data_IF_781637146936
#
_entry.id   IF_781637146936
#
_cell.length_a   1.000
_cell.length_b   1.000
_cell.length_c   1.000
_cell.angle_alpha   90.00
_cell.angle_beta   90.00
_cell.angle_gamma   90.00
#
_symmetry.space_group_name_H-M   'P 1'
#
loop_
_entity.id
_entity.type
_entity.pdbx_description
1 polymer ?
#
# COMPACT_ATOMS: atom_id res chain seq x y z
N UNK A 1 -3.66 1.62 26.27
CA UNK A 1 -4.71 0.19 25.83
C UNK A 1 -5.64 -0.36 26.98
N UNK A 2 -6.27 -1.15 26.97
CA UNK A 2 -7.41 -1.40 28.24
C UNK A 2 -6.62 -2.53 28.82
N UNK A 3 -5.94 -3.58 28.00
CA UNK A 3 -5.39 -4.76 28.94
C UNK A 3 -4.26 -4.85 28.12
N UNK A 4 -3.48 -5.92 27.76
CA UNK A 4 -2.04 -6.40 26.92
C UNK A 4 -2.99 -7.05 25.92
N UNK A 5 -4.08 -7.28 25.86
CA UNK A 5 -4.76 -7.88 24.16
C UNK A 5 -5.97 -6.90 23.95
N UNK A 6 -6.33 -6.10 24.26
CA UNK A 6 -7.32 -5.01 23.95
C UNK A 6 -6.76 -3.27 24.07
N UNK A 7 -7.12 -2.75 23.12
CA UNK A 7 -6.55 -1.54 22.95
C UNK A 7 -7.70 -0.54 22.02
N UNK A 8 -8.11 0.23 23.28
CA UNK A 8 -9.79 1.07 22.69
C UNK A 8 -9.25 2.62 21.97
N UNK A 9 -9.31 2.88 20.80
CA UNK A 9 -8.85 4.70 20.78
C UNK A 9 -10.26 4.98 20.05
N UNK A 10 -10.15 6.61 20.59
CA UNK A 10 -11.36 7.69 19.88
C UNK A 10 -10.63 8.16 18.92
N UNK A 11 -11.24 9.21 17.98
CA UNK A 11 -11.43 9.93 17.41
C UNK A 11 -12.28 11.15 17.53
N UNK A 12 -11.48 12.23 16.82
CA UNK A 12 -12.77 13.28 16.70
C UNK A 12 -11.92 14.58 16.19
N UNK A 13 -12.25 14.78 14.95
CA UNK A 13 -12.02 16.15 14.10
C UNK A 13 -13.50 16.84 14.20
N UNK A 14 -13.11 18.56 14.19
CA UNK A 14 -14.13 19.40 14.03
C UNK A 14 -13.43 20.39 13.03
N UNK A 15 -14.20 21.23 12.22
CA UNK A 15 -14.26 22.44 11.58
C UNK A 15 -15.32 23.29 11.57
N UNK A 16 -15.21 24.47 10.68
CA UNK A 16 -16.21 25.57 10.91
C UNK A 16 -17.30 24.55 10.44
N UNK A 17 -17.83 23.73 9.14
CA UNK A 17 -18.97 23.09 8.75
C UNK A 17 -18.69 21.49 9.30
N UNK A 18 -18.04 20.68 9.60
CA UNK A 18 -17.77 19.60 9.62
C UNK A 18 -17.36 18.93 11.05
N UNK A 19 -18.61 18.30 11.80
CA UNK A 19 -18.34 17.18 13.19
C UNK A 19 -17.84 16.11 12.62
N UNK A 20 -17.30 15.59 13.37
CA UNK A 20 -16.36 13.86 12.61
C UNK A 20 -16.04 13.34 14.31
N UNK A 21 -16.54 12.28 15.00
CA UNK A 21 -16.24 11.25 15.77
C UNK A 21 -16.48 9.81 15.52
N UNK A 22 -15.65 9.22 16.13
CA UNK A 22 -15.27 7.80 16.21
C UNK A 22 -15.08 6.90 16.88
N UNK A 23 -14.96 5.71 17.49
CA UNK A 23 -14.33 4.57 18.40
C UNK A 23 -14.16 3.85 18.12
N UNK A 24 -13.10 2.93 17.98
CA UNK A 24 -12.15 1.98 17.54
C UNK A 24 -11.73 0.39 18.43
N UNK A 25 -11.18 -0.28 17.88
CA UNK A 25 -10.87 -0.83 18.58
C UNK A 25 -9.71 -2.17 18.40
N UNK A 26 -8.53 -2.44 19.11
CA UNK A 26 -7.55 -3.67 18.14
C UNK A 26 -7.76 -4.99 19.47
N UNK A 27 -7.81 -5.94 19.17
CA UNK A 27 -7.68 -6.89 19.86
C UNK A 27 -6.83 -7.86 19.57
N UNK A 28 -5.77 -8.65 20.47
CA UNK A 28 -5.18 -9.67 19.84
C UNK A 28 -5.76 -10.70 20.65
N UNK A 29 -5.64 -11.30 19.63
CA UNK A 29 -7.01 -12.92 19.87
C UNK A 29 -5.93 -14.02 20.47
N UNK A 30 -4.37 -13.35 20.62
CA UNK A 30 -3.84 -14.61 20.97
C UNK A 30 -3.25 -16.01 20.59
N UNK A 31 -2.50 -16.57 20.79
CA UNK A 31 -1.68 -17.50 20.21
C UNK A 31 -1.94 -17.36 18.96
N UNK A 32 -2.35 -18.86 17.95
CA UNK A 32 -2.68 -18.27 16.95
C UNK A 32 -3.96 -17.25 15.81
N UNK A 33 -4.10 -16.81 17.01
CA UNK A 33 -5.54 -16.00 16.50
C UNK A 33 -5.68 -14.92 15.83
N UNK A 34 -4.07 -14.26 15.66
CA UNK A 34 -4.10 -13.21 15.16
C UNK A 34 -4.53 -11.88 15.79
N UNK A 35 -4.56 -10.40 15.15
CA UNK A 35 -4.95 -9.34 15.25
C UNK A 35 -6.17 -9.01 14.19
N UNK A 36 -7.18 -8.47 15.07
CA UNK A 36 -8.35 -8.01 14.94
C UNK A 36 -8.65 -6.68 15.04
N UNK A 37 -8.84 -5.84 14.12
CA UNK A 37 -9.69 -4.28 14.40
C UNK A 37 -11.01 -3.87 14.00
N UNK A 38 -11.46 -3.33 14.60
CA UNK A 38 -13.17 -2.78 14.37
C UNK A 38 -13.05 -1.53 14.94
N UNK A 39 -13.79 -0.24 13.75
CA UNK A 39 -13.90 0.88 14.52
C UNK A 39 -15.79 1.54 13.67
N UNK A 40 -15.75 2.46 14.57
CA UNK A 40 -16.76 3.32 13.57
C UNK A 40 -16.87 4.47 13.73
N UNK A 41 -17.46 5.12 13.16
CA UNK A 41 -17.20 6.92 12.79
C UNK A 41 -18.82 7.42 12.32
N UNK A 42 -18.73 8.37 12.90
CA UNK A 42 -20.14 9.30 12.88
C UNK A 42 -19.93 11.13 12.35
N UNK A 43 -20.15 11.12 10.93
CA UNK A 43 -20.47 12.71 10.58
C UNK A 43 -21.25 13.58 10.59
N UNK A 44 -21.08 14.97 11.38
CA UNK A 44 -22.11 15.83 10.51
C UNK A 44 -22.15 16.84 10.06
N UNK A 45 -22.28 17.22 8.65
CA UNK A 45 -21.90 18.18 7.80
C UNK A 45 -23.02 19.59 7.05
N UNK A 46 -23.60 20.41 7.46
CA UNK A 46 -24.58 21.31 7.05
C UNK A 46 -25.72 20.53 6.92
N UNK A 47 -26.36 19.74 8.10
CA UNK A 47 -27.05 18.88 8.69
C UNK A 47 -27.62 18.00 7.44
N UNK A 48 -26.61 17.39 7.39
CA UNK A 48 -26.26 16.03 6.34
C UNK A 48 -25.41 15.25 7.36
N UNK A 49 -25.98 14.19 7.72
CA UNK A 49 -25.25 12.71 8.62
C UNK A 49 -24.55 11.76 7.80
N UNK A 50 -23.36 10.95 8.16
CA UNK A 50 -23.24 9.92 7.47
C UNK A 50 -22.40 9.09 8.80
N UNK A 51 -22.15 8.00 8.33
CA UNK A 51 -21.58 6.90 9.21
C UNK A 51 -20.42 6.45 8.69
N UNK A 52 -19.17 5.64 9.08
CA UNK A 52 -18.47 4.72 8.50
C UNK A 52 -18.08 3.66 9.33
N UNK A 53 -17.62 2.67 8.32
CA UNK A 53 -17.45 1.36 9.76
C UNK A 53 -16.57 1.00 9.07
N UNK A 54 -15.27 0.24 9.69
CA UNK A 54 -14.34 -0.48 9.15
C UNK A 54 -13.84 -1.66 10.49
N UNK A 55 -13.41 -2.10 9.08
CA UNK A 55 -12.39 -4.00 10.06
C UNK A 55 -11.28 -3.97 9.61
N UNK A 56 -10.21 -4.75 9.91
CA UNK A 56 -9.48 -5.20 9.71
C UNK A 56 -9.19 -6.55 10.67
N UNK A 57 -8.34 -7.96 10.00
CA UNK A 57 -7.97 -9.02 10.58
C UNK A 57 -6.63 -9.33 9.62
N UNK A 58 -5.64 -9.19 10.64
CA UNK A 58 -4.28 -9.49 10.61
C UNK A 58 -3.72 -11.53 10.95
N UNK A 59 -3.36 -11.90 10.65
CA UNK A 59 -3.00 -13.64 10.52
C UNK A 59 -1.57 -13.30 9.71
N UNK A 60 -0.20 -13.80 10.96
CA UNK A 60 1.22 -14.69 10.35
C UNK A 60 1.25 -15.55 11.10
N UNK A 61 2.19 -16.52 10.53
CA UNK A 61 2.88 -17.26 11.35
C UNK A 61 4.36 -17.49 10.73
N UNK A 62 5.15 -18.16 10.90
CA UNK A 62 7.06 -17.73 10.63
C UNK A 62 6.55 -17.94 9.16
N UNK A 63 5.23 -18.70 8.49
CA UNK A 63 5.66 -18.71 6.90
C UNK A 63 4.29 -17.86 6.30
N UNK A 64 3.29 -18.06 6.93
CA UNK A 64 2.46 -17.45 5.90
C UNK A 64 1.31 -15.94 6.37
N UNK A 65 1.35 -15.12 5.56
CA UNK A 65 -0.02 -14.35 6.31
C UNK A 65 -0.97 -14.09 5.41
N UNK A 66 -2.28 -13.51 5.72
CA UNK A 66 -3.44 -12.86 5.55
C UNK A 66 -3.34 -11.66 6.29
N UNK A 67 -4.16 -10.91 5.69
CA UNK A 67 -4.35 -9.58 5.77
C UNK A 67 -6.35 -9.42 4.75
N UNK A 68 -6.84 -8.67 5.70
CA UNK A 68 -8.15 -8.38 5.53
C UNK A 68 -8.42 -7.28 6.06
N UNK A 69 -8.79 -6.23 4.86
CA UNK A 69 -9.26 -4.74 5.14
C UNK A 69 -10.57 -4.40 4.54
N UNK A 70 -11.62 -4.04 5.20
CA UNK A 70 -12.82 -3.28 4.97
C UNK A 70 -13.17 -1.81 5.46
N UNK A 71 -13.76 -1.59 4.37
CA UNK A 71 -14.10 0.00 4.91
C UNK A 71 -15.37 0.23 4.50
N UNK A 72 -16.65 1.33 4.78
CA UNK A 72 -17.65 1.09 3.82
C UNK A 72 -18.16 2.03 5.01
N UNK A 73 -18.87 3.27 4.22
CA UNK A 73 -19.51 4.99 4.39
C UNK A 73 -21.20 4.07 4.19
N UNK A 74 -22.05 5.32 4.98
CA UNK A 74 -23.36 5.29 4.32
C UNK A 74 -23.65 7.03 4.54
N UNK A 75 -24.67 7.33 4.06
CA UNK A 75 -25.25 8.54 4.01
C UNK A 75 -24.03 9.77 3.47
N UNK A 76 -24.20 11.12 4.31
CA UNK A 76 -23.43 11.76 3.48
C UNK A 76 -21.99 11.55 4.74
N UNK A 77 -21.35 10.69 4.77
CA UNK A 77 -20.28 10.58 5.27
C UNK A 77 -19.01 11.36 4.94
N UNK A 78 -18.36 12.19 5.80
CA UNK A 78 -17.40 13.29 5.22
C UNK A 78 -16.40 13.32 6.52
N UNK A 79 -15.41 12.66 6.17
CA UNK A 79 -13.66 13.34 7.43
C UNK A 79 -13.42 15.06 6.60
N UNK A 80 -12.50 15.03 7.37
CA UNK A 80 -11.79 16.74 6.94
C UNK A 80 -10.94 16.28 5.78
N UNK A 81 -10.36 15.21 5.28
CA UNK A 81 -10.12 15.30 4.02
C UNK A 81 -10.67 14.87 2.43
N UNK A 82 -12.07 14.27 3.00
CA UNK A 82 -13.49 14.23 2.11
C UNK A 82 -13.58 16.03 1.53
N UNK A 83 -13.66 16.41 3.05
CA UNK A 83 -14.32 17.68 2.80
C UNK A 83 -13.69 18.92 2.16
N UNK A 84 -12.12 18.82 1.82
CA UNK A 84 -11.07 19.28 1.64
C UNK A 84 -10.54 18.83 -0.19
N UNK A 85 -11.20 17.85 -0.28
CA UNK A 85 -11.45 17.14 -1.96
C UNK A 85 -10.98 15.98 -2.51
N UNK A 86 -10.58 15.46 -1.22
CA UNK A 86 -10.54 13.64 -1.24
C UNK A 86 -11.84 13.29 -2.06
N UNK A 87 -11.73 12.50 -2.33
CA UNK A 87 -12.92 11.67 -3.57
C UNK A 87 -13.12 10.69 -2.42
N UNK A 88 -15.08 10.68 -2.30
CA UNK A 88 -15.54 9.89 -0.52
C UNK A 88 -15.08 8.19 -1.61
N UNK A 89 -14.71 7.82 -0.29
CA UNK A 89 -15.01 6.53 -0.44
C UNK A 89 -16.32 5.42 -0.38
N UNK A 90 -17.11 4.82 -0.95
CA UNK A 90 -18.14 4.31 -0.46
C UNK A 90 -17.64 2.94 0.01
N UNK A 91 -17.18 2.08 -0.32
CA UNK A 91 -16.50 1.12 0.15
C UNK A 91 -15.31 0.58 -0.49
N UNK A 92 -14.34 0.14 0.68
CA UNK A 92 -12.85 -0.62 0.47
C UNK A 92 -13.04 -1.87 0.62
N UNK A 93 -12.30 -2.37 -0.15
CA UNK A 93 -12.10 -4.26 0.21
C UNK A 93 -10.59 -4.64 0.07
N UNK A 94 -10.07 -4.84 0.60
CA UNK A 94 -8.84 -5.65 0.58
C UNK A 94 -8.85 -6.82 1.22
N UNK A 95 -8.15 -7.96 0.13
CA UNK A 95 -7.37 -8.97 0.95
C UNK A 95 -5.91 -9.12 0.52
N UNK A 96 -5.19 -9.69 1.16
CA UNK A 96 -3.57 -9.84 1.06
C UNK A 96 -3.29 -11.45 1.47
N UNK A 97 -2.61 -12.34 0.80
CA UNK A 97 -1.89 -13.43 1.59
C UNK A 97 -0.56 -13.34 1.21
N UNK A 98 0.38 -14.29 1.86
CA UNK A 98 1.99 -14.15 1.48
C UNK A 98 2.37 -15.91 2.20
N UNK A 99 3.58 -16.21 1.46
CA UNK A 99 4.11 -17.32 2.29
C UNK A 99 5.49 -16.89 1.89
N UNK A 100 6.23 -17.38 2.83
CA UNK A 100 7.84 -17.28 3.09
C UNK A 100 8.40 -18.27 3.42
N UNK A 101 9.50 -18.33 2.81
CA UNK A 101 10.38 -19.83 2.65
C UNK A 101 11.81 -19.63 2.56
N UNK A 102 12.92 -19.96 3.51
CA UNK A 102 14.55 -19.83 3.33
C UNK A 102 14.91 -19.87 1.30
N UNK A 103 14.24 -21.33 1.20
CA UNK A 103 14.81 -21.81 -0.22
C UNK A 103 14.31 -21.18 -1.31
N UNK A 104 13.21 -20.55 -1.48
CA UNK A 104 12.43 -19.96 -2.56
C UNK A 104 12.25 -18.63 -2.43
N UNK A 105 12.10 -18.04 -1.30
CA UNK A 105 11.88 -16.25 -0.91
C UNK A 105 10.56 -16.19 -0.56
N UNK A 106 9.88 -15.02 -0.20
CA UNK A 106 8.81 -14.63 -0.29
C UNK A 106 7.91 -14.24 -1.33
N UNK A 107 6.47 -14.86 -1.42
CA UNK A 107 6.10 -14.40 -2.29
C UNK A 107 4.05 -14.06 -1.72
N UNK A 108 3.62 -12.96 -2.47
CA UNK A 108 2.55 -12.48 -1.81
C UNK A 108 1.24 -12.29 -2.66
N UNK A 109 0.21 -12.53 -2.96
CA UNK A 109 -0.91 -11.61 -3.73
C UNK A 109 -1.66 -10.72 -2.97
N UNK A 110 -2.34 -10.01 -3.42
CA UNK A 110 -3.70 -9.26 -3.12
C UNK A 110 -4.14 -8.91 -3.55
N UNK A 111 -5.51 -8.13 -3.96
CA UNK A 111 -6.79 -8.08 -4.32
C UNK A 111 -7.01 -6.46 -3.70
N UNK A 112 -7.23 -5.69 -4.20
CA UNK A 112 -8.15 -4.10 -3.78
C UNK A 112 -9.07 -4.23 -4.67
N UNK A 113 -10.65 -3.66 -4.15
CA UNK A 113 -11.25 -3.04 -4.65
C UNK A 113 -12.12 -1.45 -4.07
N UNK A 114 -11.74 -0.54 -4.69
CA UNK A 114 -12.24 1.02 -3.93
C UNK A 114 -13.59 1.19 -4.86
N UNK A 115 -14.49 1.36 -4.06
CA UNK A 115 -16.04 2.06 -4.62
C UNK A 115 -15.60 3.33 -4.17
N UNK A 116 -15.81 4.39 -5.33
CA UNK A 116 -16.11 6.16 -4.86
C UNK A 116 -17.18 6.22 -5.23
N UNK A 117 -17.70 6.99 -4.28
CA UNK A 117 -18.96 7.61 -4.09
C UNK A 117 -19.38 8.35 -5.48
N UNK A 118 -18.32 9.33 -6.56
CA UNK A 118 -18.90 9.86 -7.46
C UNK A 118 -17.94 9.34 -8.48
N UNK A 119 -17.17 8.57 -8.85
CA UNK A 119 -16.07 8.10 -9.49
C UNK A 119 -16.71 6.63 -10.07
N UNK A 120 -15.89 6.32 -10.80
CA UNK A 120 -16.14 4.33 -11.32
C UNK A 120 -15.28 3.58 -10.18
N UNK A 121 -15.60 2.12 -10.24
CA UNK A 121 -14.96 0.98 -9.02
C UNK A 121 -13.82 1.05 -9.23
N UNK A 122 -12.29 1.27 -8.92
CA UNK A 122 -11.41 0.82 -9.34
C UNK A 122 -10.83 -0.57 -8.10
N UNK A 123 -10.40 -1.52 -9.44
CA UNK A 123 -10.22 -2.91 -9.23
C UNK A 123 -8.46 -3.13 -9.48
N UNK A 124 -7.57 -3.64 -8.51
CA UNK A 124 -6.35 -3.92 -8.55
C UNK A 124 -5.64 -5.51 -8.19
N UNK A 125 -5.03 -5.77 -8.65
CA UNK A 125 -4.62 -7.12 -8.52
C UNK A 125 -3.07 -6.45 -8.46
N UNK A 126 -2.38 -7.27 -7.19
CA UNK A 126 -0.66 -7.10 -7.14
C UNK A 126 -0.71 -8.76 -6.76
N UNK A 127 0.65 -8.97 -7.49
CA UNK A 127 1.82 -10.19 -6.79
C UNK A 127 3.01 -9.44 -6.72
N UNK A 128 3.75 -10.37 -5.74
CA UNK A 128 5.51 -9.87 -5.43
C UNK A 128 5.99 -11.20 -4.85
N UNK A 129 7.42 -11.26 -5.82
CA UNK A 129 8.07 -11.73 -5.11
C UNK A 129 9.57 -11.76 -4.68
N UNK A 130 9.78 -12.15 -3.65
CA UNK A 130 11.13 -11.08 -2.90
C UNK A 130 12.77 -12.46 -2.57
N UNK A 131 13.88 -12.33 -2.87
CA UNK A 131 14.49 -13.77 -2.61
C UNK A 131 15.95 -12.93 -2.05
N UNK A 132 15.97 -12.88 -1.15
CA UNK A 132 17.90 -13.18 -0.30
C UNK A 132 18.38 -13.71 -0.85
N UNK A 133 19.71 -13.67 -1.15
CA UNK A 133 20.89 -14.42 -1.83
C UNK A 133 22.14 -14.08 -1.18
N UNK A 134 22.32 -15.12 0.37
CA UNK A 134 23.12 -14.77 1.59
C UNK A 134 22.49 -12.94 1.76
N UNK A 135 23.36 -12.62 2.28
CA UNK A 135 23.40 -11.53 3.17
C UNK A 135 23.64 -9.96 2.23
N UNK A 136 23.70 -10.32 1.03
CA UNK A 136 24.24 -9.12 0.12
C UNK A 136 23.49 -8.97 -0.70
N UNK A 137 22.54 -9.62 -1.33
CA UNK A 137 21.95 -9.61 -2.32
C UNK A 137 20.90 -9.97 -2.64
N UNK A 138 19.64 -8.71 -2.64
CA UNK A 138 18.31 -9.38 -2.42
C UNK A 138 17.79 -8.65 -4.19
N UNK A 139 16.80 -9.90 -5.08
CA UNK A 139 15.83 -9.67 -5.93
C UNK A 139 14.70 -9.71 -5.03
N UNK A 140 13.92 -8.96 -6.02
CA UNK A 140 12.01 -8.23 -5.98
C UNK A 140 12.09 -8.13 -7.12
N UNK A 141 10.29 -8.84 -7.68
CA UNK A 141 9.82 -8.78 -8.60
C UNK A 141 8.53 -8.40 -8.19
N UNK A 142 7.59 -7.57 -9.42
CA UNK A 142 6.52 -7.11 -8.35
C UNK A 142 5.79 -6.54 -9.89
N UNK A 143 4.38 -7.28 -9.76
CA UNK A 143 3.48 -7.11 -10.61
C UNK A 143 2.10 -6.11 -10.05
N UNK A 144 1.66 -5.79 -10.86
CA UNK A 144 0.41 -4.42 -10.90
C UNK A 144 -0.34 -5.05 -12.22
N UNK A 145 -1.68 -4.83 -11.67
CA UNK A 145 -3.03 -5.19 -12.78
C UNK A 145 -4.44 -4.37 -12.39
N UNK A 146 -4.91 -3.71 -13.27
CA UNK A 146 -5.82 -2.78 -13.14
C UNK A 146 -7.14 -3.53 -13.91
N UNK A 147 -7.79 -4.68 -12.97
CA UNK A 147 -8.92 -5.42 -13.99
C UNK A 147 -10.14 -4.65 -14.11
N UNK A 148 -10.49 -3.49 -14.03
CA UNK A 148 -11.12 -3.00 -15.41
C UNK A 148 -10.39 -2.15 -16.19
N UNK A 149 -9.18 -2.51 -16.43
CA UNK A 149 -8.63 -1.50 -17.70
C UNK A 149 -7.27 -2.56 -17.77
N UNK A 150 -7.54 -3.23 -18.89
CA UNK A 150 -6.45 -4.54 -18.93
C UNK A 150 -5.10 -3.58 -19.39
N UNK A 151 -5.45 -2.43 -20.13
CA UNK A 151 -4.26 -1.46 -20.62
C UNK A 151 -3.13 -1.08 -19.58
N UNK A 152 -3.76 -0.79 -18.35
CA UNK A 152 -2.92 -0.62 -17.23
C UNK A 152 -2.39 -1.45 -16.43
N UNK A 153 -1.63 -2.16 -16.74
CA UNK A 153 -0.47 -2.84 -16.03
C UNK A 153 0.55 -2.48 -15.86
N UNK A 154 1.36 -3.24 -15.11
CA UNK A 154 2.58 -3.27 -14.67
C UNK A 154 3.35 -3.92 -13.93
N UNK A 155 5.11 -4.09 -14.14
CA UNK A 155 5.85 -5.53 -13.58
C UNK A 155 6.95 -5.06 -13.28
N UNK A 156 7.89 -5.07 -12.37
CA UNK A 156 8.83 -4.15 -12.03
C UNK A 156 9.89 -5.64 -11.51
N UNK A 157 11.17 -5.51 -11.88
CA UNK A 157 12.32 -6.09 -11.26
C UNK A 157 13.41 -5.02 -10.48
N UNK A 158 13.69 -5.41 -9.32
CA UNK A 158 14.51 -4.69 -8.67
C UNK A 158 15.77 -5.90 -7.96
N UNK A 159 16.87 -5.14 -8.30
CA UNK A 159 17.84 -5.45 -7.11
C UNK A 159 18.81 -4.82 -6.34
N UNK A 160 19.48 -5.13 -5.27
CA UNK A 160 19.82 -4.54 -4.57
C UNK A 160 21.30 -5.28 -3.94
N UNK A 161 22.34 -5.01 -4.06
CA UNK A 161 24.03 -5.65 -3.62
C UNK A 161 24.39 -4.34 -2.68
N UNK A 162 24.86 -5.13 -1.71
CA UNK A 162 25.22 -4.38 -0.32
C UNK A 162 27.00 -5.00 -1.02
N UNK A 163 27.67 -3.58 -1.34
CA UNK A 163 29.20 -3.68 -1.54
C UNK A 163 29.62 -4.09 -0.10
N UNK A 164 29.61 -3.13 0.67
CA UNK A 164 29.99 -2.68 2.16
C UNK A 164 29.03 -2.53 3.18
N UNK A 165 29.26 -2.45 4.52
CA UNK A 165 28.37 -1.92 5.92
C UNK A 165 27.86 -0.67 5.50
N UNK A 166 28.35 0.20 4.63
CA UNK A 166 27.58 1.57 4.26
C UNK A 166 27.34 1.50 3.27
N UNK A 167 27.50 0.66 1.75
CA UNK A 167 27.73 1.08 0.58
C UNK A 167 26.38 0.46 0.06
N UNK A 168 25.53 0.60 -1.03
CA UNK A 168 24.52 -0.48 -1.70
C UNK A 168 24.39 0.27 -3.02
N UNK A 169 24.25 -0.33 -3.98
CA UNK A 169 23.55 -0.73 -5.28
C UNK A 169 22.79 -1.05 -5.51
N UNK A 170 21.60 -0.25 -6.14
CA UNK A 170 19.86 -0.68 -6.42
C UNK A 170 20.10 -0.26 -7.81
N UNK A 171 19.09 -1.27 -8.19
CA UNK A 171 18.60 -1.18 -9.46
C UNK A 171 17.38 -1.86 -9.58
N UNK A 172 16.27 -0.81 -10.40
CA UNK A 172 14.94 -1.37 -11.18
C UNK A 172 14.75 -1.12 -12.33
N UNK A 173 14.31 -1.75 -13.60
CA UNK A 173 13.56 -1.69 -14.57
C UNK A 173 11.77 -1.99 -14.22
N UNK A 174 11.17 -0.75 -14.46
CA UNK A 174 9.51 -0.96 -14.34
C UNK A 174 9.16 -0.80 -15.91
N UNK A 175 8.57 -1.62 -16.14
CA UNK A 175 7.17 -1.71 -17.83
C UNK A 175 6.13 -1.47 -17.27
N UNK A 176 5.70 -0.71 -17.97
CA UNK A 176 4.00 0.00 -17.71
C UNK A 176 3.67 -0.34 -19.61
N UNK A 177 2.61 0.24 -19.71
CA UNK A 177 1.97 -0.43 -21.24
C UNK A 177 2.48 1.10 -22.18
N UNK A 178 2.75 2.13 -21.39
CA UNK A 178 3.73 3.18 -21.91
C UNK A 178 4.78 3.73 -22.00
N UNK A 179 5.15 3.24 -21.11
CA UNK A 179 6.85 3.61 -20.45
C UNK A 179 7.54 2.57 -20.04
N UNK A 180 8.98 2.32 -20.60
CA UNK A 180 9.85 1.32 -19.64
C UNK A 180 10.72 2.67 -18.40
N UNK A 181 10.90 2.20 -17.78
CA UNK A 181 11.87 3.15 -16.68
C UNK A 181 13.23 2.01 -15.97
N UNK A 182 14.34 2.83 -16.15
CA UNK A 182 15.34 2.08 -15.89
C UNK A 182 16.29 3.24 -14.50
N UNK A 183 16.12 2.38 -13.55
CA UNK A 183 16.77 3.22 -12.51
C UNK A 183 17.73 2.53 -11.98
N UNK A 184 18.97 3.18 -11.54
CA UNK A 184 20.08 2.67 -11.23
C UNK A 184 21.07 4.00 -10.06
N UNK A 185 21.11 3.00 -8.63
CA UNK A 185 21.28 3.84 -7.83
C UNK A 185 22.43 3.72 -7.34
N UNK A 186 23.72 4.20 -6.19
CA UNK A 186 24.25 3.61 -5.67
C UNK A 186 24.53 4.33 -4.43
N UNK A 187 24.69 4.75 -3.13
CA UNK A 187 24.78 5.30 -1.95
C UNK A 187 25.58 4.38 -1.05
N UNK A 188 26.34 5.53 -0.72
CA UNK A 188 26.94 5.24 1.01
C UNK A 188 26.46 5.93 2.22
N UNK A 189 26.10 5.46 3.09
CA UNK A 189 25.41 6.13 4.51
C UNK A 189 26.78 6.66 5.14
N UNK A 190 26.37 7.97 5.91
CA UNK A 190 27.38 8.40 6.55
C UNK A 190 27.32 7.43 7.50
N UNK A 191 28.57 6.73 7.82
CA UNK A 191 29.46 6.07 9.41
C UNK A 191 29.01 6.36 10.41
N UNK A 192 28.78 5.34 11.15
CA UNK A 192 28.54 6.06 12.33
C UNK A 192 29.68 6.46 13.04
N UNK A 193 31.09 6.46 13.00
CA UNK A 193 31.81 7.33 13.47
C UNK A 193 32.02 8.32 12.53
N UNK A 194 31.04 8.92 11.68
CA UNK A 194 31.18 10.08 11.47
C UNK A 194 32.21 10.02 10.07
N UNK A 195 31.94 10.97 8.66
CA UNK A 195 32.46 10.78 7.52
C UNK A 195 31.13 11.31 6.65
N UNK A 196 31.45 11.12 5.50
CA UNK A 196 30.66 11.52 4.38
C UNK A 196 29.49 10.70 3.80
N UNK A 197 28.44 10.89 3.21
CA UNK A 197 27.54 10.07 3.04
C UNK A 197 27.31 10.88 1.82
N UNK A 198 26.97 10.14 0.30
CA UNK A 198 26.76 10.63 -0.88
C UNK A 198 26.25 9.46 -1.51
N UNK A 199 25.12 9.72 -2.66
CA UNK A 199 24.19 9.38 -3.66
C UNK A 199 24.53 9.45 -5.57
N UNK A 200 24.43 8.98 -5.79
CA UNK A 200 24.87 8.93 -7.32
C UNK A 200 23.22 8.13 -8.21
N UNK A 201 22.22 8.71 -8.84
CA UNK A 201 21.30 8.23 -9.29
C UNK A 201 21.32 8.11 -10.70
N UNK A 202 21.24 7.09 -12.04
CA UNK A 202 20.85 7.31 -13.01
C UNK A 202 19.98 7.16 -13.34
N UNK A 203 18.76 7.32 -14.33
CA UNK A 203 17.46 6.86 -14.58
C UNK A 203 17.66 7.20 -15.99
N UNK A 204 16.83 6.56 -16.69
CA UNK A 204 16.52 6.49 -18.14
C UNK A 204 15.45 6.00 -18.37
N UNK A 205 14.38 6.85 -19.02
CA UNK A 205 13.33 6.32 -19.38
C UNK A 205 12.66 6.34 -20.78
N UNK A 206 11.99 5.89 -21.29
CA UNK A 206 11.90 5.15 -22.71
C UNK A 206 10.06 4.88 -23.05
N UNK A 207 9.78 5.79 -23.47
CA UNK A 207 8.28 6.15 -23.86
C UNK A 207 7.79 5.55 -24.70
N UNK A 208 6.98 4.64 -25.18
CA UNK A 208 6.41 4.06 -26.02
C UNK A 208 5.51 4.90 -27.15
N UNK A 209 6.15 5.29 -28.29
CA UNK A 209 5.99 5.86 -29.46
C UNK A 209 4.62 6.06 -29.78
N UNK A 210 3.64 6.70 -29.09
CA UNK A 210 2.59 6.97 -29.51
C UNK A 210 2.20 7.34 -31.55
N UNK A 211 2.19 6.07 -31.99
CA UNK A 211 1.84 6.36 -33.33
C UNK A 211 0.78 7.52 -33.40
N UNK A 212 1.23 9.18 -34.03
CA UNK A 212 0.07 9.76 -34.39
C UNK A 212 0.33 8.99 -35.89
N UNK A 213 -1.04 8.46 -35.99
CA UNK A 213 -1.89 8.65 -37.29
C UNK A 213 -2.70 9.68 -37.88
N UNK A 214 -1.75 10.43 -38.05
CA UNK A 214 -2.84 11.57 -38.45
C UNK A 214 -2.44 11.52 -40.10
N UNK A 215 -3.61 10.08 -40.35
CA UNK A 215 -3.97 10.33 -42.05
C UNK A 215 -4.67 11.56 -42.47
N UNK A 216 -3.93 12.32 -43.13
CA UNK A 216 -4.58 13.64 -44.13
C UNK A 216 -5.65 12.81 -45.41
#
# INVERSE_FOLDING_TARGET
GVNNRFTAETHAEATKDLANAGVGGTWVLGGPGGVLFASLAGSETQGQSGMQYSGSYLWNNNRFNIGLNTLGTSGDYRDVATQYGSSAIRQSNQISTGYSTQSLGSFGVSYNEVDYAEDDTAKFASAYWSKSFGRRFNLNVNLNQDINDSANSSASIGASFSLDRNISFNSSVQHTDSRDDFIADVSQSVPSAGGLGWRAQARHSEGGNGKNNSGG
#
